data_IF_017363998606
#
_entry.id   IF_017363998606
#
_cell.length_a   1.000
_cell.length_b   1.000
_cell.length_c   1.000
_cell.angle_alpha   90.00
_cell.angle_beta   90.00
_cell.angle_gamma   90.00
#
_symmetry.space_group_name_H-M   'P 1'
#
loop_
_entity.id
_entity.type
_entity.pdbx_description
1 polymer ?
#
# COMPACT_ATOMS: atom_id res chain seq x y z
N UNK A 1 24.14 -13.86 -44.16
CA UNK A 1 23.69 -12.58 -43.50
C UNK A 1 22.66 -12.77 -42.60
N UNK A 2 22.62 -13.04 -41.07
CA UNK A 2 21.65 -13.33 -39.71
C UNK A 2 21.43 -12.07 -39.86
N UNK A 3 20.21 -10.84 -39.95
CA UNK A 3 19.76 -9.85 -39.41
C UNK A 3 19.47 -10.14 -37.94
N UNK A 4 20.57 -9.35 -36.95
CA UNK A 4 20.52 -9.08 -35.21
C UNK A 4 18.84 -8.76 -35.22
N UNK A 5 17.91 -9.31 -34.79
CA UNK A 5 16.63 -8.94 -34.48
C UNK A 5 16.82 -8.04 -32.98
N UNK A 6 16.81 -6.60 -32.93
CA UNK A 6 17.21 -5.94 -31.87
C UNK A 6 15.90 -6.25 -30.66
N UNK A 7 16.15 -7.31 -29.65
CA UNK A 7 15.22 -7.35 -28.63
C UNK A 7 15.23 -5.98 -27.87
N UNK A 8 14.41 -4.53 -28.10
CA UNK A 8 14.28 -3.98 -27.24
C UNK A 8 13.98 -4.05 -25.86
N UNK A 9 15.03 -3.99 -24.76
CA UNK A 9 14.28 -4.26 -23.28
C UNK A 9 13.28 -4.01 -23.34
N UNK A 10 12.28 -4.41 -22.65
CA UNK A 10 10.89 -4.32 -22.19
C UNK A 10 10.72 -3.55 -21.33
N UNK A 11 10.46 -2.04 -21.24
CA UNK A 11 10.79 -0.96 -20.34
C UNK A 11 9.80 -0.89 -19.48
N UNK A 12 10.24 -1.97 -18.17
CA UNK A 12 9.02 -1.52 -17.05
C UNK A 12 9.86 -0.54 -16.33
N UNK A 13 9.14 0.49 -15.98
CA UNK A 13 9.66 1.88 -15.26
C UNK A 13 8.85 1.29 -13.92
N UNK A 14 8.39 -0.31 -12.98
CA UNK A 14 8.22 -0.71 -12.12
C UNK A 14 6.70 -0.88 -12.00
N UNK A 15 5.89 -0.91 -13.03
CA UNK A 15 4.65 -1.62 -13.19
C UNK A 15 4.35 -2.93 -12.40
N UNK A 16 5.04 -3.80 -12.99
CA UNK A 16 4.87 -5.36 -12.10
C UNK A 16 5.56 -4.98 -10.57
N UNK A 17 6.23 -4.40 -10.45
CA UNK A 17 6.40 -3.98 -8.76
C UNK A 17 5.48 -3.70 -7.57
N UNK A 18 4.71 -2.12 -8.91
CA UNK A 18 3.66 -1.81 -7.82
C UNK A 18 2.11 -2.15 -7.89
N UNK A 19 1.60 -3.09 -8.83
CA UNK A 19 0.45 -4.30 -9.38
C UNK A 19 0.84 -5.01 -8.06
N UNK A 20 2.04 -5.78 -7.93
CA UNK A 20 2.07 -7.18 -6.76
C UNK A 20 2.01 -6.73 -5.55
N UNK A 21 2.48 -5.53 -5.21
CA UNK A 21 2.63 -4.56 -3.73
C UNK A 21 0.87 -4.55 -3.51
N UNK A 22 0.36 -3.54 -4.19
CA UNK A 22 -1.14 -3.54 -4.02
C UNK A 22 -1.97 -4.55 -3.82
N UNK A 23 -1.34 -5.63 -4.68
CA UNK A 23 -2.35 -6.84 -4.73
C UNK A 23 -2.01 -7.62 -3.44
N UNK A 24 -0.90 -7.48 -2.75
CA UNK A 24 -0.26 -7.96 -1.48
C UNK A 24 -1.02 -7.12 -0.59
N UNK A 25 -0.73 -5.28 -0.22
CA UNK A 25 -1.34 -5.25 0.53
C UNK A 25 -2.66 -4.98 0.60
N UNK A 26 -3.48 -5.35 -0.29
CA UNK A 26 -4.88 -5.51 -0.15
C UNK A 26 -5.40 -6.42 0.54
N UNK A 27 -4.47 -7.76 -0.15
CA UNK A 27 -4.89 -8.89 0.40
C UNK A 27 -4.35 -9.15 2.16
N UNK A 28 -3.35 -8.51 2.39
CA UNK A 28 -2.75 -8.52 4.00
C UNK A 28 -3.75 -7.08 4.68
N UNK A 29 -4.56 -6.57 3.99
CA UNK A 29 -5.67 -5.61 4.30
C UNK A 29 -6.66 -6.35 5.27
N UNK A 30 -7.25 -7.27 4.19
CA UNK A 30 -8.24 -8.21 4.04
C UNK A 30 -8.25 -9.32 5.50
N UNK A 31 -6.87 -9.90 5.15
CA UNK A 31 -6.51 -10.27 6.75
C UNK A 31 -6.58 -10.02 7.88
N UNK A 32 -6.10 -8.67 8.26
CA UNK A 32 -6.09 -7.86 9.18
C UNK A 32 -7.34 -7.36 9.41
N UNK A 33 -8.26 -6.97 8.44
CA UNK A 33 -9.54 -6.46 9.07
C UNK A 33 -10.47 -7.61 9.97
N UNK A 34 -9.90 -9.22 9.31
CA UNK A 34 -10.78 -10.23 9.92
C UNK A 34 -10.21 -10.66 11.26
N UNK A 35 -8.83 -10.31 11.31
CA UNK A 35 -8.56 -10.68 12.54
C UNK A 35 -8.71 -9.72 13.39
N UNK A 36 -8.38 -8.53 12.86
CA UNK A 36 -9.03 -7.18 14.07
C UNK A 36 -10.77 -7.21 14.37
N UNK A 37 -11.40 -7.77 13.70
CA UNK A 37 -13.12 -7.73 13.90
C UNK A 37 -13.21 -9.04 14.88
N UNK A 38 -12.46 -10.37 14.86
CA UNK A 38 -11.89 -11.22 15.50
C UNK A 38 -11.87 -10.68 16.93
N UNK A 39 -10.87 -10.35 17.21
CA UNK A 39 -10.22 -9.75 18.70
C UNK A 39 -11.86 -9.31 18.81
N UNK A 40 -11.95 -8.36 18.96
CA UNK A 40 -13.25 -7.06 19.21
C UNK A 40 -14.34 -7.84 19.48
N UNK A 41 -14.63 -9.07 18.80
CA UNK A 41 -15.80 -9.50 19.05
C UNK A 41 -15.54 -11.17 19.95
N UNK A 42 -13.98 -11.22 19.86
CA UNK A 42 -14.09 -12.08 21.27
C UNK A 42 -14.54 -11.65 22.50
N UNK A 43 -15.26 -12.78 23.32
CA UNK A 43 -15.69 -12.40 24.79
C UNK A 43 -14.22 -12.68 25.36
N UNK A 44 -14.45 -11.76 26.37
CA UNK A 44 -13.35 -11.88 27.86
C UNK A 44 -13.31 -13.60 28.22
N UNK A 45 -12.13 -13.90 28.31
CA UNK A 45 -11.91 -15.07 28.44
C UNK A 45 -11.79 -15.09 29.96
N UNK A 46 -12.30 -16.25 31.06
CA UNK A 46 -12.77 -16.05 32.19
C UNK A 46 -11.83 -17.40 32.30
N UNK A 47 -11.08 -17.44 32.87
CA UNK A 47 -9.97 -18.94 33.43
C UNK A 47 -10.21 -19.15 34.77
N UNK A 48 -10.57 -20.53 35.26
CA UNK A 48 -10.25 -20.65 37.07
C UNK A 48 -8.89 -20.53 37.58
N UNK A 49 -9.20 -20.13 38.66
CA UNK A 49 -8.30 -20.04 39.42
C UNK A 49 -6.93 -20.79 39.47
N UNK A 50 -7.18 -22.39 38.92
CA UNK A 50 -5.79 -23.30 39.52
C UNK A 50 -5.79 -24.10 37.81
N UNK A 51 -5.46 -23.61 36.87
CA UNK A 51 -5.32 -23.85 35.26
C UNK A 51 -4.20 -24.35 34.95
N UNK A 52 -3.04 -24.23 35.49
CA UNK A 52 -1.72 -25.00 35.50
C UNK A 52 -1.74 -26.03 36.95
N UNK A 53 -1.10 -26.55 37.03
CA UNK A 53 -0.57 -27.27 38.36
C UNK A 53 1.04 -26.42 38.44
N UNK A 54 1.07 -25.38 37.73
CA UNK A 54 2.65 -24.21 38.32
C UNK A 54 2.10 -23.45 39.54
N UNK A 55 2.43 -23.44 40.50
CA UNK A 55 2.54 -22.70 41.36
C UNK A 55 2.68 -21.43 41.86
N UNK A 56 3.49 -21.23 40.26
CA UNK A 56 3.89 -19.66 40.38
C UNK A 56 3.49 -18.83 38.52
N UNK A 57 2.04 -19.61 38.17
CA UNK A 57 1.09 -19.17 37.27
C UNK A 57 1.37 -17.76 37.30
N UNK A 58 0.82 -16.63 36.36
CA UNK A 58 0.45 -15.66 36.47
C UNK A 58 -1.02 -15.49 35.25
N UNK A 59 -1.06 -16.55 34.58
CA UNK A 59 -1.63 -16.46 33.51
C UNK A 59 -3.22 -16.32 33.76
N UNK A 60 -4.01 -16.43 34.76
CA UNK A 60 -5.26 -15.83 35.38
C UNK A 60 -5.75 -14.60 35.40
N UNK A 61 -4.11 -14.05 35.71
CA UNK A 61 -4.20 -12.63 35.99
C UNK A 61 -3.62 -11.62 35.28
N UNK A 62 -2.81 -12.24 33.86
CA UNK A 62 -2.13 -11.53 32.78
C UNK A 62 -3.04 -11.63 31.52
N UNK A 63 -4.34 -12.71 31.33
CA UNK A 63 -5.01 -12.31 30.15
C UNK A 63 -5.72 -11.85 30.13
N UNK A 64 -6.54 -11.17 31.16
CA UNK A 64 -7.75 -10.16 30.89
C UNK A 64 -6.73 -8.82 30.52
N UNK A 65 -5.42 -8.35 31.10
CA UNK A 65 -4.99 -7.31 30.06
C UNK A 65 -4.27 -8.12 29.19
N UNK A 66 -3.88 -8.77 28.35
CA UNK A 66 -3.41 -9.12 27.28
C UNK A 66 -4.74 -8.84 26.40
N UNK A 67 -6.07 -9.55 26.77
CA UNK A 67 -7.22 -9.08 26.03
C UNK A 67 -7.67 -7.64 25.74
N UNK A 68 -7.52 -6.87 26.89
CA UNK A 68 -7.36 -5.60 26.49
C UNK A 68 -6.38 -4.74 25.40
N UNK A 69 -5.33 -5.26 25.88
CA UNK A 69 -4.15 -4.83 24.97
C UNK A 69 -4.11 -5.24 23.65
N UNK A 70 -4.86 -6.13 23.09
CA UNK A 70 -4.98 -6.84 21.67
C UNK A 70 -5.95 -6.04 21.44
N UNK A 71 -7.34 -5.86 22.15
CA UNK A 71 -8.56 -4.60 21.75
C UNK A 71 -7.97 -3.49 21.62
N UNK A 72 -7.34 -2.88 22.28
CA UNK A 72 -6.83 -1.56 22.49
C UNK A 72 -6.00 -1.46 20.55
N UNK A 73 -5.13 -2.28 20.27
CA UNK A 73 -3.68 -2.15 19.51
C UNK A 73 -5.02 -2.66 17.78
N UNK A 74 -6.12 -3.56 18.30
CA UNK A 74 -7.39 -3.91 17.31
C UNK A 74 -7.57 -2.58 16.67
N UNK A 75 -8.43 -1.87 17.67
CA UNK A 75 -9.14 -0.44 17.53
C UNK A 75 -7.72 0.87 17.09
N UNK A 76 -6.76 0.87 16.64
CA UNK A 76 -5.60 1.51 16.62
C UNK A 76 -5.41 1.17 15.42
N UNK A 77 -5.56 -0.18 14.94
CA UNK A 77 -5.48 -0.50 13.35
C UNK A 77 -6.39 0.23 12.82
N UNK A 78 -7.67 -0.53 13.38
CA UNK A 78 -8.68 0.17 12.45
C UNK A 78 -9.59 1.41 12.27
N UNK A 79 -8.69 2.42 13.13
CA UNK A 79 -8.85 4.09 13.32
C UNK A 79 -8.32 4.82 12.70
N UNK A 80 -6.63 4.28 12.29
CA UNK A 80 -5.62 4.77 12.42
C UNK A 80 -4.90 4.38 11.09
N UNK A 81 -4.58 3.25 11.19
CA UNK A 81 -3.99 2.28 10.25
C UNK A 81 -4.14 2.23 8.85
N UNK A 82 -5.85 0.99 8.98
CA UNK A 82 -6.81 0.89 8.02
C UNK A 82 -7.10 2.10 6.99
N UNK A 83 -7.45 3.13 7.24
CA UNK A 83 -7.67 4.26 6.56
C UNK A 83 -6.90 4.87 5.85
N UNK A 84 -5.21 5.00 6.36
CA UNK A 84 -4.14 5.23 5.74
C UNK A 84 -3.70 4.46 4.38
N UNK A 85 -3.82 2.79 4.56
CA UNK A 85 -3.35 1.89 3.70
C UNK A 85 -4.76 2.49 2.38
N UNK A 86 -6.28 2.47 2.91
CA UNK A 86 -7.39 2.56 1.78
C UNK A 86 -6.82 4.09 0.85
N UNK A 87 -6.66 5.09 1.83
CA UNK A 87 -5.77 6.02 1.14
C UNK A 87 -4.54 5.83 0.65
N UNK A 88 -4.06 4.66 0.49
CA UNK A 88 -2.31 5.03 -0.38
C UNK A 88 -3.44 3.97 -1.75
N UNK A 89 -4.03 3.07 -1.42
CA UNK A 89 -4.67 2.06 -2.76
C UNK A 89 -5.27 3.17 -3.75
N UNK A 90 -6.17 4.39 -3.13
CA UNK A 90 -7.00 5.28 -3.75
C UNK A 90 -5.86 6.13 -4.27
N UNK A 91 -4.19 6.80 -3.98
CA UNK A 91 -3.30 7.24 -4.43
C UNK A 91 -2.98 7.05 -5.87
N UNK A 92 -2.36 5.63 -5.75
CA UNK A 92 -1.88 4.84 -6.73
C UNK A 92 -3.00 4.69 -7.89
N UNK A 93 -4.51 4.18 -7.51
CA UNK A 93 -5.63 4.24 -8.94
C UNK A 93 -5.30 5.93 -9.45
N UNK A 94 -5.35 6.99 -8.50
CA UNK A 94 -5.22 8.01 -8.98
C UNK A 94 -4.25 8.55 -10.17
N UNK A 95 -3.21 8.14 -9.71
CA UNK A 95 -1.87 8.44 -10.27
C UNK A 95 -2.16 7.42 -12.12
N UNK A 96 -2.65 5.91 -11.80
CA UNK A 96 -3.05 5.04 -13.44
C UNK A 96 -4.04 5.75 -13.82
N UNK A 97 -4.56 6.40 -13.56
CA UNK A 97 -5.95 7.46 -14.39
C UNK A 97 -4.99 8.76 -14.70
N UNK A 98 -4.24 9.15 -14.65
CA UNK A 98 -3.61 10.45 -14.72
C UNK A 98 -2.77 10.24 -15.95
N UNK A 99 -1.94 9.57 -15.64
CA UNK A 99 -1.13 8.35 -16.55
C UNK A 99 -2.12 8.08 -17.95
N UNK A 100 -2.98 7.34 -17.81
CA UNK A 100 -4.13 6.76 -19.04
C UNK A 100 -4.33 7.87 -19.78
N UNK A 101 -4.25 9.20 -19.01
CA UNK A 101 -4.97 10.26 -19.61
C UNK A 101 -4.07 11.16 -20.61
N UNK A 102 -2.83 11.06 -20.36
CA UNK A 102 -1.75 11.63 -20.28
C UNK A 102 -1.17 11.13 -21.47
N UNK A 103 -1.14 9.27 -21.42
CA UNK A 103 -0.40 8.90 -22.12
C UNK A 103 -0.44 8.95 -23.86
N UNK A 104 -1.45 9.04 -24.43
CA UNK A 104 -1.78 9.44 -25.50
C UNK A 104 -0.97 10.53 -26.55
N UNK A 105 -1.02 11.85 -25.76
CA UNK A 105 -0.56 12.49 -25.89
C UNK A 105 1.14 13.01 -25.70
N UNK A 106 1.57 12.43 -24.34
CA UNK A 106 2.85 12.20 -24.46
C UNK A 106 3.58 11.56 -25.38
N UNK A 107 2.91 10.11 -25.96
CA UNK A 107 3.20 9.59 -26.68
C UNK A 107 3.19 9.79 -28.51
N UNK A 108 2.11 11.04 -28.29
CA UNK A 108 1.89 11.64 -30.12
C UNK A 108 3.68 12.93 -30.30
N UNK A 109 3.36 13.97 -29.04
CA UNK A 109 4.57 14.58 -28.33
C UNK A 109 5.96 13.81 -28.90
N UNK A 110 6.43 12.53 -28.35
CA UNK A 110 7.55 11.63 -28.51
C UNK A 110 7.97 11.82 -29.74
N UNK A 111 6.81 11.04 -30.77
CA UNK A 111 7.17 10.91 -31.39
C UNK A 111 7.56 11.75 -33.01
N UNK A 112 6.65 13.19 -32.55
CA UNK A 112 7.21 13.96 -33.28
C UNK A 112 8.31 15.52 -32.41
N UNK A 113 8.92 14.61 -31.93
CA UNK A 113 9.80 15.87 -30.55
C UNK A 113 10.65 16.68 -31.25
N UNK A 114 11.22 16.66 -32.40
CA UNK A 114 12.01 17.47 -33.27
C UNK A 114 10.92 18.66 -33.75
N UNK A 115 9.78 18.30 -33.67
CA UNK A 115 9.10 19.94 -34.13
C UNK A 115 8.85 20.42 -32.99
N UNK A 116 8.76 21.85 -33.57
CA UNK A 116 9.13 23.17 -32.51
C UNK A 116 8.51 23.10 -31.69
N UNK A 117 8.62 23.11 -30.29
CA UNK A 117 7.89 23.28 -28.85
C UNK A 117 7.41 21.98 -27.96
N UNK A 118 7.52 20.85 -29.22
CA UNK A 118 7.05 18.89 -28.92
C UNK A 118 8.56 18.75 -27.52
N UNK A 119 9.13 19.38 -27.56
CA UNK A 119 10.40 18.95 -26.59
C UNK A 119 9.73 19.38 -25.13
N UNK A 120 9.80 20.25 -25.18
CA UNK A 120 9.17 21.53 -23.88
C UNK A 120 7.80 20.80 -23.77
N UNK A 121 7.00 20.55 -24.21
CA UNK A 121 5.77 20.09 -23.97
C UNK A 121 5.42 18.53 -23.67
N UNK A 122 6.70 17.82 -24.12
CA UNK A 122 7.15 16.61 -23.68
C UNK A 122 7.44 16.56 -22.06
N UNK A 123 8.52 17.10 -21.84
CA UNK A 123 9.26 17.78 -20.66
C UNK A 123 8.29 17.84 -19.68
N UNK A 124 7.60 19.06 -19.80
CA UNK A 124 6.81 19.40 -19.11
C UNK A 124 5.22 18.57 -18.27
N UNK A 125 5.07 17.73 -19.51
CA UNK A 125 3.84 16.43 -19.33
C UNK A 125 4.60 15.59 -18.30
N UNK A 126 6.09 14.90 -18.80
CA UNK A 126 6.46 13.97 -17.64
C UNK A 126 7.02 14.99 -16.11
N UNK A 127 7.44 16.44 -16.21
CA UNK A 127 7.28 16.77 -14.84
C UNK A 127 6.06 16.71 -14.16
N UNK A 128 4.84 16.95 -14.78
CA UNK A 128 3.67 16.82 -13.98
C UNK A 128 3.47 15.54 -13.41
N UNK A 129 3.33 14.37 -14.17
CA UNK A 129 3.55 13.33 -13.63
C UNK A 129 4.81 12.91 -12.45
N UNK A 130 5.73 13.31 -12.36
CA UNK A 130 7.33 13.19 -11.51
C UNK A 130 6.48 13.77 -9.95
N UNK A 131 6.19 15.36 -10.52
CA UNK A 131 5.18 16.34 -9.26
C UNK A 131 4.39 15.10 -8.54
N UNK A 132 3.49 14.43 -9.06
CA UNK A 132 2.45 13.93 -8.15
C UNK A 132 2.52 12.97 -7.81
N UNK A 133 3.91 12.00 -8.69
CA UNK A 133 4.34 10.85 -8.15
C UNK A 133 5.18 11.37 -6.14
N UNK A 134 5.94 12.23 -6.72
CA UNK A 134 6.41 12.79 -5.25
C UNK A 134 5.86 13.08 -4.12
N UNK A 135 4.53 14.14 -4.42
CA UNK A 135 3.37 14.36 -3.65
C UNK A 135 2.92 12.50 -2.87
N UNK A 136 2.83 12.20 -3.91
CA UNK A 136 1.94 10.99 -2.92
C UNK A 136 2.81 10.29 -2.34
N UNK A 137 4.09 10.37 -2.73
CA UNK A 137 5.57 9.88 -1.60
C UNK A 137 5.76 10.52 -0.40
N UNK A 138 5.48 11.73 -0.05
CA UNK A 138 5.50 12.61 0.98
C UNK A 138 4.31 11.65 1.82
N UNK A 139 3.18 11.81 1.33
CA UNK A 139 2.14 11.20 1.87
C UNK A 139 2.02 9.62 2.53
N UNK A 140 2.83 9.30 2.12
CA UNK A 140 3.39 7.44 2.12
C UNK A 140 4.11 7.17 3.85
N UNK A 141 4.66 7.87 3.91
CA UNK A 141 5.86 7.73 5.13
C UNK A 141 5.01 8.06 6.44
N UNK A 142 4.15 8.44 6.46
CA UNK A 142 3.07 7.93 7.93
C UNK A 142 2.58 6.59 8.32
N UNK A 143 2.35 5.91 7.33
CA UNK A 143 2.11 4.71 6.73
C UNK A 143 2.96 3.56 7.05
N UNK A 144 4.38 3.95 6.89
CA UNK A 144 5.01 3.18 7.19
C UNK A 144 5.81 3.20 9.01
N UNK A 145 5.84 4.45 8.84
CA UNK A 145 6.19 4.57 11.02
C UNK A 145 4.93 4.53 11.59
N UNK A 146 4.08 3.93 11.19
CA UNK A 146 2.60 3.99 12.10
C UNK A 146 2.33 2.25 12.65
#
# INVERSE_FOLDING_TARGET
>A
MLEAVATTPKLDIGGANVKSALQTSQTSAMLLQVYTQTVLQTPDIKLNANIDGLSNSTVVSDLPKHQALARANATTYLNNINPLMVSKSADVIGFCNLWNAEYATLVELAKAIDAPGNSDKFKAGIANLIKQTQAKKADGDPVISA
#
